data_IF_289144062366
#
_entry.id   IF_289144062366
#
_cell.length_a   1.000
_cell.length_b   1.000
_cell.length_c   1.000
_cell.angle_alpha   90.00
_cell.angle_beta   90.00
_cell.angle_gamma   90.00
#
_symmetry.space_group_name_H-M   'P 1'
#
loop_
_entity.id
_entity.type
_entity.pdbx_description
1 polymer ?
#
# COMPACT_ATOMS: atom_id res chain seq x y z
N UNK A 1 15.65 -7.44 64.92
CA UNK A 1 15.53 -6.04 65.34
C UNK A 1 15.17 -5.42 63.29
N UNK A 2 13.57 -4.69 63.26
CA UNK A 2 13.41 -4.84 62.14
C UNK A 2 12.32 -5.64 61.00
N UNK A 3 11.56 -5.74 61.49
CA UNK A 3 9.71 -5.24 61.68
C UNK A 3 9.45 -4.52 60.18
N UNK A 4 8.06 -4.61 59.76
CA UNK A 4 7.43 -4.08 58.77
C UNK A 4 7.30 -4.86 57.48
N UNK A 5 6.77 -5.28 56.99
CA UNK A 5 5.10 -5.40 57.37
C UNK A 5 4.35 -5.49 55.55
N UNK A 6 3.32 -5.98 55.32
CA UNK A 6 2.16 -5.98 54.67
C UNK A 6 2.16 -6.51 53.16
N UNK A 7 1.52 -8.10 53.59
CA UNK A 7 0.72 -8.64 51.74
C UNK A 7 -0.11 -7.88 51.36
N UNK A 8 0.24 -7.79 50.32
CA UNK A 8 -1.19 -8.25 48.95
C UNK A 8 -0.63 -9.12 48.03
N UNK A 9 -1.13 -10.25 48.83
CA UNK A 9 -1.77 -11.21 47.41
C UNK A 9 -1.69 -10.99 46.00
N UNK A 10 -0.78 -12.03 45.35
CA UNK A 10 -1.27 -12.33 43.97
C UNK A 10 -2.80 -12.82 43.77
N UNK A 11 -3.82 -11.91 44.02
CA UNK A 11 -5.20 -12.16 43.03
C UNK A 11 -5.04 -12.75 42.04
N UNK A 12 -4.91 -13.71 41.77
CA UNK A 12 -4.83 -13.97 40.08
C UNK A 12 -6.56 -14.43 39.76
N UNK A 13 -6.90 -13.06 39.26
CA UNK A 13 -8.67 -13.00 39.03
C UNK A 13 -8.52 -13.80 37.52
N UNK A 14 -8.81 -14.88 36.78
CA UNK A 14 -9.08 -15.76 36.01
C UNK A 14 -10.74 -15.71 35.35
N UNK A 15 -10.87 -14.44 35.35
CA UNK A 15 -12.20 -14.13 34.74
C UNK A 15 -11.60 -12.83 33.69
N UNK A 16 -11.38 -13.23 32.36
CA UNK A 16 -11.65 -12.27 31.00
C UNK A 16 -12.75 -11.73 30.92
N UNK A 17 -13.12 -10.56 31.47
CA UNK A 17 -14.64 -10.14 31.07
C UNK A 17 -14.34 -9.33 29.71
N UNK A 18 -14.93 -9.76 28.99
CA UNK A 18 -14.98 -8.98 27.40
C UNK A 18 -16.01 -7.93 27.37
N UNK A 19 -15.92 -6.87 27.21
CA UNK A 19 -17.22 -5.86 26.90
C UNK A 19 -17.21 -6.07 25.18
N UNK A 20 -19.04 -5.69 25.31
CA UNK A 20 -18.55 -5.78 23.91
C UNK A 20 -18.03 -4.72 23.00
N UNK A 21 -17.69 -5.69 21.56
CA UNK A 21 -16.82 -4.78 20.60
C UNK A 21 -17.63 -3.72 20.17
N UNK A 22 -16.86 -2.90 19.46
CA UNK A 22 -18.09 -1.43 19.12
C UNK A 22 -17.14 -2.05 17.66
N UNK A 23 -18.44 -2.04 16.67
CA UNK A 23 -18.63 -1.96 15.73
C UNK A 23 -17.99 -0.94 14.68
N UNK A 24 -16.78 -0.81 13.88
CA UNK A 24 -16.47 0.21 13.12
C UNK A 24 -16.33 -0.09 11.62
N UNK A 25 -17.45 0.59 10.79
CA UNK A 25 -17.67 0.76 9.54
C UNK A 25 -16.65 0.45 8.58
N UNK A 26 -16.96 0.09 7.35
CA UNK A 26 -15.68 -0.13 6.40
C UNK A 26 -15.90 1.43 5.39
N UNK A 27 -14.57 1.68 5.31
CA UNK A 27 -14.43 3.15 4.48
C UNK A 27 -14.95 3.02 2.83
N UNK A 28 -16.09 3.88 2.26
CA UNK A 28 -16.39 3.87 1.41
C UNK A 28 -15.55 4.52 -0.34
N UNK A 29 -14.83 5.48 -0.03
CA UNK A 29 -14.24 6.52 -0.50
C UNK A 29 -12.64 5.92 -0.48
N UNK A 30 -12.24 6.04 -0.93
CA UNK A 30 -10.15 5.85 -1.65
C UNK A 30 -9.78 6.91 -2.22
N UNK A 31 -8.36 7.54 -1.79
CA UNK A 31 -8.15 8.63 -2.93
C UNK A 31 -6.89 8.41 -2.49
N UNK A 32 -5.75 8.48 -3.83
CA UNK A 32 -3.92 8.49 -3.46
C UNK A 32 -3.24 9.61 -2.78
N UNK A 33 -2.82 9.76 -2.63
CA UNK A 33 -1.75 10.86 -1.78
C UNK A 33 -0.36 10.76 -2.38
N UNK A 34 0.52 11.78 -2.55
CA UNK A 34 1.46 12.01 -3.34
C UNK A 34 2.02 13.30 -2.78
N UNK A 35 3.11 13.32 -1.61
CA UNK A 35 3.91 14.10 -1.06
C UNK A 35 4.83 15.22 -2.55
N UNK A 36 4.33 16.51 -2.41
CA UNK A 36 5.23 17.22 -3.80
C UNK A 36 6.56 17.49 -3.23
N UNK A 37 6.84 17.33 -2.09
CA UNK A 37 8.67 17.41 -2.24
C UNK A 37 9.27 15.67 -1.35
N UNK A 38 9.64 15.98 -1.40
CA UNK A 38 10.82 14.64 -0.54
C UNK A 38 10.89 14.81 0.92
N UNK A 39 11.30 16.56 1.57
CA UNK A 39 10.94 16.71 2.81
C UNK A 39 9.40 16.15 3.34
N UNK A 40 8.66 16.68 2.65
CA UNK A 40 7.19 16.53 3.56
C UNK A 40 6.56 14.89 3.18
N UNK A 41 8.03 13.80 2.89
CA UNK A 41 7.13 12.59 2.56
C UNK A 41 7.16 11.77 4.38
N UNK A 42 8.34 12.61 5.16
CA UNK A 42 8.75 12.30 6.15
C UNK A 42 7.64 12.83 7.19
N UNK A 43 7.05 14.18 6.86
CA UNK A 43 5.72 14.97 7.63
C UNK A 43 4.64 14.43 7.42
N UNK A 44 4.10 14.01 6.20
CA UNK A 44 3.16 13.26 6.07
C UNK A 44 2.86 11.72 6.51
N UNK A 45 4.16 10.87 6.76
CA UNK A 45 3.82 9.63 7.12
C UNK A 45 3.91 9.87 8.58
N UNK A 46 4.47 11.03 9.26
CA UNK A 46 3.94 11.11 10.82
C UNK A 46 2.60 11.13 10.90
N UNK A 47 1.98 12.09 9.99
CA UNK A 47 0.53 13.03 10.13
C UNK A 47 -0.13 11.25 10.14
N UNK A 48 -0.46 10.48 9.04
CA UNK A 48 -1.02 9.86 8.94
C UNK A 48 -0.84 8.51 9.82
N UNK A 49 0.25 8.26 10.64
CA UNK A 49 0.08 7.49 11.22
C UNK A 49 -0.53 7.84 12.93
N UNK A 50 -0.25 9.35 12.82
CA UNK A 50 -1.61 9.85 14.10
C UNK A 50 -2.68 9.88 13.95
N UNK A 51 -3.47 9.96 12.16
CA UNK A 51 -4.50 9.78 12.28
C UNK A 51 -5.24 8.44 12.06
N UNK A 52 -4.60 7.50 12.06
CA UNK A 52 -4.87 5.93 11.84
C UNK A 52 -5.49 5.76 13.35
N UNK A 53 -4.52 6.29 14.60
CA UNK A 53 -4.97 6.59 15.98
C UNK A 53 -5.92 7.36 16.91
N UNK A 54 -6.29 8.46 15.92
CA UNK A 54 -7.19 9.40 16.27
C UNK A 54 -8.46 8.93 15.57
N UNK A 55 -8.44 8.29 14.78
CA UNK A 55 -10.10 7.54 14.05
C UNK A 55 -9.62 6.37 13.80
N UNK A 56 -10.22 5.29 13.78
CA UNK A 56 -10.11 3.82 14.06
C UNK A 56 -11.01 3.65 12.04
N UNK A 57 -12.14 4.64 11.78
CA UNK A 57 -12.21 4.28 10.46
C UNK A 57 -11.30 5.00 9.46
N UNK A 58 -10.23 4.88 9.90
CA UNK A 58 -9.49 6.03 8.69
C UNK A 58 -8.89 4.54 8.68
N UNK A 59 -8.62 4.40 7.34
CA UNK A 59 -7.76 3.52 6.79
C UNK A 59 -6.58 3.09 6.18
N UNK A 60 -5.04 3.16 6.02
CA UNK A 60 -4.39 3.23 5.02
C UNK A 60 -3.66 2.02 4.23
N UNK A 61 -3.09 2.19 3.36
CA UNK A 61 -3.24 0.47 2.49
C UNK A 61 -2.16 1.59 1.16
N UNK A 62 -1.11 0.42 1.12
CA UNK A 62 0.02 0.64 0.07
C UNK A 62 -0.81 -0.26 -1.46
N UNK A 63 -0.28 0.31 -2.32
CA UNK A 63 -0.70 -0.33 -2.93
C UNK A 63 0.17 -1.44 -3.60
N UNK A 64 0.41 -2.56 -4.02
CA UNK A 64 1.40 -3.31 -3.95
C UNK A 64 1.78 -2.95 -5.78
N UNK A 65 1.03 -3.00 -6.59
CA UNK A 65 1.70 -3.25 -8.07
C UNK A 65 1.44 -1.43 -8.23
N UNK A 66 1.02 -0.26 -7.99
CA UNK A 66 1.32 0.68 -8.54
C UNK A 66 3.06 1.10 -7.18
N UNK A 67 2.78 0.65 -5.68
CA UNK A 67 3.58 1.44 -4.79
C UNK A 67 2.83 2.55 -4.21
N UNK A 68 1.68 3.24 -4.56
CA UNK A 68 0.80 4.48 -4.63
C UNK A 68 0.53 4.47 -2.71
N UNK A 69 0.86 5.50 -2.20
CA UNK A 69 -0.44 5.58 -0.66
C UNK A 69 -1.91 6.04 -1.08
N UNK A 70 -2.60 4.95 -0.54
CA UNK A 70 -4.23 5.30 -0.13
C UNK A 70 -4.31 5.41 0.99
N UNK A 71 -5.28 6.80 0.62
CA UNK A 71 -6.06 6.97 2.09
C UNK A 71 -7.82 6.24 1.75
N UNK A 72 -8.32 5.77 2.70
CA UNK A 72 -9.71 5.44 2.71
C UNK A 72 -10.48 5.89 4.14
N UNK A 73 -11.30 6.65 3.32
CA UNK A 73 -12.47 7.30 5.17
C UNK A 73 -13.67 7.03 4.29
N UNK A 74 -14.74 7.27 5.19
CA UNK A 74 -16.29 7.03 5.43
C UNK A 74 -16.94 8.02 4.46
N UNK A 75 -15.87 9.34 3.94
CA UNK A 75 -16.65 10.11 2.51
C UNK A 75 -15.71 11.03 2.24
N UNK A 76 -16.29 11.54 1.41
CA UNK A 76 -14.95 12.84 1.17
C UNK A 76 -14.86 13.88 1.89
N UNK A 77 -16.06 14.25 2.45
CA UNK A 77 -15.38 15.71 3.30
C UNK A 77 -14.50 14.78 4.57
N UNK A 78 -15.00 13.98 4.86
CA UNK A 78 -14.04 13.13 6.06
C UNK A 78 -12.53 13.16 5.34
N UNK A 79 -11.85 12.86 4.06
CA UNK A 79 -10.79 13.09 3.52
C UNK A 79 -10.13 14.54 3.40
N UNK A 80 -11.15 15.60 3.18
CA UNK A 80 -10.85 16.81 2.14
C UNK A 80 -10.22 17.69 4.25
N UNK A 81 -11.21 17.04 4.90
CA UNK A 81 -10.42 17.84 6.15
C UNK A 81 -9.26 17.01 6.77
N UNK A 82 -8.66 16.21 6.28
CA UNK A 82 -7.46 15.95 6.79
C UNK A 82 -6.29 16.15 5.73
N UNK A 83 -6.74 16.21 4.50
CA UNK A 83 -5.94 17.13 3.65
C UNK A 83 -5.27 18.51 3.99
N UNK A 84 -6.75 19.45 4.95
CA UNK A 84 -6.18 20.40 5.59
C UNK A 84 -5.56 20.54 6.49
N UNK A 85 -6.17 19.60 7.74
CA UNK A 85 -4.86 19.09 8.67
C UNK A 85 -3.31 18.98 8.32
N UNK A 86 -3.67 18.41 6.88
CA UNK A 86 -2.17 17.99 6.88
C UNK A 86 -0.80 19.32 6.37
N UNK A 87 -2.17 19.76 6.07
CA UNK A 87 -1.15 21.45 5.19
C UNK A 87 -0.97 22.36 6.35
N UNK A 88 -2.18 22.15 6.89
CA UNK A 88 -1.88 23.42 8.63
C UNK A 88 -0.97 23.18 9.65
N UNK A 89 -0.67 21.68 10.05
CA UNK A 89 -0.44 21.07 11.26
C UNK A 89 1.11 20.96 11.09
N UNK A 90 1.38 19.81 9.89
CA UNK A 90 2.23 19.88 8.94
C UNK A 90 3.19 20.21 8.03
N UNK A 91 2.69 21.31 7.87
CA UNK A 91 3.23 22.07 6.59
C UNK A 91 3.88 21.06 5.55
N UNK A 92 3.04 19.84 5.06
CA UNK A 92 3.24 19.23 3.88
C UNK A 92 2.58 19.77 2.99
N UNK A 93 2.91 19.93 1.42
CA UNK A 93 2.46 19.85 0.73
C UNK A 93 2.10 18.48 0.21
N UNK A 94 0.76 17.96 -0.13
CA UNK A 94 0.31 16.79 -0.77
C UNK A 94 -0.84 17.23 -2.06
N UNK A 95 -0.67 16.43 -3.14
CA UNK A 95 -0.93 16.18 -3.98
C UNK A 95 -1.80 14.68 -3.96
N UNK A 96 -3.34 15.25 -4.59
CA UNK A 96 -4.34 13.65 -4.92
C UNK A 96 -4.66 13.61 -5.40
N UNK A 97 -5.21 12.47 -5.95
CA UNK A 97 -5.77 11.82 -7.60
C UNK A 97 -6.45 10.76 -7.06
N UNK A 98 -6.77 10.23 -8.18
CA UNK A 98 -7.76 9.04 -8.35
C UNK A 98 -6.57 7.84 -7.89
N UNK A 99 -6.79 6.46 -6.99
CA UNK A 99 -6.31 5.69 -7.17
C UNK A 99 -5.61 5.04 -8.66
N UNK A 100 -4.54 4.72 -9.19
CA UNK A 100 -4.04 4.58 -10.13
C UNK A 100 -4.70 2.51 -10.18
N UNK A 101 -5.05 2.75 -11.83
CA UNK A 101 -6.08 1.19 -12.10
C UNK A 101 -4.55 0.41 -12.54
N UNK A 102 -4.60 -0.93 -12.22
CA UNK A 102 -4.13 -2.13 -12.36
C UNK A 102 -4.08 -2.73 -14.02
N UNK A 103 -2.83 -1.90 -14.74
CA UNK A 103 -3.93 -2.96 -16.46
C UNK A 103 -2.98 -3.91 -16.23
N UNK A 104 -3.98 -4.95 -17.05
CA UNK A 104 -3.55 -6.28 -17.29
C UNK A 104 -3.50 -6.85 -18.67
N UNK A 105 -2.23 -6.90 -18.61
CA UNK A 105 -2.37 -7.23 -20.68
C UNK A 105 -2.56 -8.91 -21.12
N UNK A 106 -3.38 -9.33 -21.46
CA UNK A 106 -4.22 -10.58 -22.38
C UNK A 106 -3.48 -10.52 -23.69
N UNK A 107 -3.87 -12.38 -23.86
CA UNK A 107 -3.33 -12.33 -25.63
C UNK A 107 -4.30 -12.64 -26.01
N UNK A 108 -4.96 -11.87 -27.36
CA UNK A 108 -6.42 -11.68 -27.81
C UNK A 108 -6.58 -12.65 -28.99
N UNK A 109 -5.46 -12.84 -29.97
CA UNK A 109 -5.00 -13.61 -31.55
C UNK A 109 -4.01 -14.06 -31.60
N UNK A 110 -3.98 -15.15 -32.21
CA UNK A 110 -2.50 -16.30 -32.34
C UNK A 110 -2.17 -15.65 -33.89
N UNK A 111 -0.94 -15.00 -33.74
CA UNK A 111 0.17 -14.71 -34.57
C UNK A 111 1.50 -15.45 -34.60
N UNK A 112 1.76 -15.38 -36.32
CA UNK A 112 3.03 -16.37 -36.48
C UNK A 112 4.32 -15.27 -36.64
N UNK A 113 5.43 -15.68 -35.50
CA UNK A 113 6.38 -14.56 -35.65
C UNK A 113 7.48 -15.92 -35.28
N UNK A 114 8.34 -15.56 -36.08
CA UNK A 114 9.71 -16.14 -36.10
C UNK A 114 11.25 -15.28 -35.49
N UNK A 115 11.52 -14.96 -34.34
CA UNK A 115 12.18 -14.37 -33.99
C UNK A 115 13.96 -15.43 -33.70
N UNK A 116 14.96 -14.60 -34.42
CA UNK A 116 16.20 -15.45 -34.00
C UNK A 116 17.18 -13.91 -33.35
N UNK A 117 17.18 -14.64 -31.68
CA UNK A 117 17.77 -13.59 -31.40
C UNK A 117 19.85 -14.04 -31.15
N UNK A 118 20.13 -13.53 -31.82
CA UNK A 118 21.94 -13.68 -32.03
C UNK A 118 22.69 -12.37 -31.77
N UNK A 119 23.01 -12.51 -30.26
CA UNK A 119 24.01 -11.77 -29.32
C UNK A 119 24.94 -12.74 -28.89
N UNK A 120 26.11 -12.32 -29.49
CA UNK A 120 27.83 -12.94 -28.92
C UNK A 120 27.96 -12.05 -27.97
N UNK A 121 27.98 -12.20 -26.80
CA UNK A 121 28.36 -11.67 -25.56
C UNK A 121 30.07 -12.23 -25.24
N UNK A 122 31.24 -11.41 -26.08
CA UNK A 122 32.66 -11.56 -26.15
C UNK A 122 33.11 -11.91 -24.04
N UNK A 123 32.78 -12.79 -23.44
CA UNK A 123 33.60 -12.93 -22.32
C UNK A 123 33.64 -14.06 -22.50
N UNK A 124 35.25 -13.93 -22.23
CA UNK A 124 36.33 -14.95 -22.01
C UNK A 124 36.21 -16.60 -21.17
N UNK A 125 35.58 -17.72 -21.98
CA UNK A 125 35.28 -19.34 -21.81
C UNK A 125 34.10 -19.21 -21.50
N UNK A 126 33.95 -20.09 -22.63
CA UNK A 126 32.11 -20.87 -22.68
C UNK A 126 31.13 -20.40 -23.67
N UNK A 127 31.24 -20.55 -25.06
CA UNK A 127 30.28 -20.39 -25.76
C UNK A 127 29.19 -20.93 -25.63
N UNK A 128 27.96 -20.56 -24.30
CA UNK A 128 26.79 -21.23 -24.27
C UNK A 128 25.76 -20.36 -25.36
N UNK A 129 25.62 -21.09 -26.42
CA UNK A 129 24.86 -20.35 -26.58
C UNK A 129 22.84 -20.65 -27.16
N UNK A 130 22.41 -20.17 -25.71
CA UNK A 130 21.52 -20.41 -25.52
C UNK A 130 20.20 -20.24 -26.68
N UNK A 131 20.05 -20.98 -27.54
CA UNK A 131 18.81 -20.76 -28.61
C UNK A 131 17.22 -21.19 -27.73
N UNK A 132 16.93 -19.95 -27.66
CA UNK A 132 15.32 -20.01 -26.93
C UNK A 132 14.67 -19.46 -28.15
N UNK A 133 13.88 -20.82 -28.98
CA UNK A 133 13.05 -20.83 -30.04
C UNK A 133 11.40 -20.09 -29.78
N UNK A 134 11.71 -18.98 -29.42
CA UNK A 134 10.11 -18.25 -29.02
C UNK A 134 9.30 -18.29 -30.10
N UNK A 135 8.55 -19.79 -30.66
CA UNK A 135 7.80 -19.48 -31.62
C UNK A 135 6.14 -19.09 -30.82
N UNK A 136 5.72 -18.42 -31.13
CA UNK A 136 4.17 -17.81 -31.05
C UNK A 136 4.20 -16.58 -30.07
N UNK A 137 4.10 -15.49 -30.49
CA UNK A 137 3.36 -14.60 -29.93
C UNK A 137 2.23 -13.83 -30.36
N UNK A 138 1.51 -13.64 -29.56
CA UNK A 138 0.12 -13.28 -30.31
C UNK A 138 -0.47 -12.24 -29.84
N UNK A 139 -1.07 -11.51 -30.81
CA UNK A 139 -1.60 -9.74 -30.71
C UNK A 139 -2.60 -9.46 -29.68
N UNK A 140 -1.94 -7.88 -28.48
CA UNK A 140 -2.28 -7.19 -27.40
C UNK A 140 -3.71 -7.25 -27.76
N UNK A 141 -4.57 -7.45 -26.24
CA UNK A 141 -5.27 -6.39 -26.15
C UNK A 141 -5.51 -5.89 -24.87
N UNK A 142 -5.59 -4.80 -24.48
CA UNK A 142 -5.34 -4.69 -22.75
C UNK A 142 -6.61 -4.45 -22.73
N UNK A 143 -6.92 -5.31 -21.31
CA UNK A 143 -8.25 -5.23 -21.07
C UNK A 143 -8.43 -4.85 -19.60
N UNK A 144 -9.26 -3.60 -18.82
CA UNK A 144 -9.20 -3.31 -18.04
C UNK A 144 -10.14 -4.21 -17.21
N UNK A 145 -9.45 -5.23 -16.46
CA UNK A 145 -10.73 -5.76 -15.46
C UNK A 145 -10.57 -4.79 -13.79
N UNK A 146 -11.57 -4.15 -13.79
CA UNK A 146 -11.99 -3.69 -12.54
C UNK A 146 -12.80 -4.62 -12.21
#
# INVERSE_FOLDING_TARGET
MGQTSTVCLTFRIIWKVFLEKMFVPEPVITLAITPNKQEDSDRLSKALNRFQREDPTFRLSIDPESGATLISGMGELHLEIYLERIQWEYNAEVYVGNPPVAYRETIGQQATFDYRFKKQSLARLGILQSCVDAKRLVLRHRSLLV
#
